data_IF_507124071595
#
_entry.id   IF_507124071595
#
_cell.length_a   1.000
_cell.length_b   1.000
_cell.length_c   1.000
_cell.angle_alpha   90.00
_cell.angle_beta   90.00
_cell.angle_gamma   90.00
#
_symmetry.space_group_name_H-M   'P 1'
#
loop_
_entity.id
_entity.type
_entity.pdbx_description
1 polymer ?
#
# COMPACT_ATOMS: atom_id res chain seq x y z
N UNK A 1 0.02 -29.26 -18.15
CA UNK A 1 -0.60 -29.61 -16.91
C UNK A 1 -1.55 -30.34 -17.07
N UNK A 2 -2.13 -31.51 -17.52
CA UNK A 2 -3.26 -32.24 -17.35
C UNK A 2 -3.43 -33.69 -17.13
N UNK A 3 -3.00 -33.53 -15.99
CA UNK A 3 -3.03 -35.37 -14.64
C UNK A 3 -3.37 -34.89 -13.44
N UNK A 4 -4.81 -34.08 -13.29
CA UNK A 4 -5.50 -34.42 -11.65
C UNK A 4 -6.81 -33.68 -12.39
N UNK A 5 -8.09 -34.22 -12.06
CA UNK A 5 -9.29 -34.01 -12.98
C UNK A 5 -10.17 -32.73 -11.84
N UNK A 6 -9.40 -31.53 -12.26
CA UNK A 6 -9.84 -30.38 -11.95
C UNK A 6 -11.00 -30.52 -13.78
N UNK A 7 -12.28 -30.42 -13.10
CA UNK A 7 -13.44 -30.06 -14.64
C UNK A 7 -13.06 -28.50 -14.82
N UNK A 8 -13.28 -28.21 -16.13
CA UNK A 8 -13.29 -27.19 -16.37
C UNK A 8 -13.79 -26.00 -15.87
N UNK A 9 -15.27 -26.18 -15.41
CA UNK A 9 -15.80 -25.36 -14.48
C UNK A 9 -15.34 -24.99 -13.15
N UNK A 10 -14.04 -25.59 -12.68
CA UNK A 10 -13.73 -25.13 -11.66
C UNK A 10 -12.59 -24.18 -11.43
N UNK A 11 -12.40 -24.27 -12.89
CA UNK A 11 -10.58 -23.30 -13.43
C UNK A 11 -10.47 -22.06 -13.17
N UNK A 12 -12.00 -21.62 -13.19
CA UNK A 12 -12.02 -19.89 -12.42
C UNK A 12 -12.14 -20.26 -11.17
N UNK A 13 -12.33 -20.90 -10.61
CA UNK A 13 -12.73 -21.20 -8.84
C UNK A 13 -11.17 -21.33 -8.63
N UNK A 14 -10.27 -22.14 -8.75
CA UNK A 14 -8.86 -22.43 -8.47
C UNK A 14 -8.29 -20.89 -8.54
N UNK A 15 -8.46 -19.90 -10.00
CA UNK A 15 -7.87 -19.37 -10.48
C UNK A 15 -7.85 -17.63 -9.20
N UNK A 16 -8.96 -18.02 -9.03
CA UNK A 16 -9.30 -16.58 -7.77
C UNK A 16 -8.68 -16.92 -6.36
N UNK A 17 -9.06 -18.36 -6.02
CA UNK A 17 -8.53 -19.35 -5.13
C UNK A 17 -6.50 -18.95 -4.76
N UNK A 18 -6.10 -18.53 -6.46
CA UNK A 18 -4.54 -18.96 -6.69
C UNK A 18 -4.22 -17.04 -6.10
N UNK A 19 -5.05 -15.86 -6.13
CA UNK A 19 -4.61 -14.57 -5.81
C UNK A 19 -4.15 -14.84 -4.60
N UNK A 20 -2.84 -14.54 -3.74
CA UNK A 20 -2.40 -14.71 -2.15
C UNK A 20 -2.64 -13.06 -2.43
N UNK A 21 -3.03 -12.61 -0.74
CA UNK A 21 -3.38 -11.89 0.22
C UNK A 21 -2.15 -11.68 0.58
N UNK A 22 -1.84 -10.76 1.04
CA UNK A 22 -0.74 -10.24 2.01
C UNK A 22 -1.70 -10.55 3.52
N UNK A 23 -0.82 -11.06 4.38
CA UNK A 23 -0.39 -10.95 5.83
C UNK A 23 -1.17 -10.35 6.63
N UNK A 24 -2.59 -10.30 7.38
CA UNK A 24 -3.29 -9.53 8.08
C UNK A 24 -2.08 -8.08 8.77
N UNK A 25 -0.78 -8.67 8.95
CA UNK A 25 -0.17 -7.52 9.55
C UNK A 25 0.45 -6.65 9.09
N UNK A 26 0.65 -6.96 7.48
CA UNK A 26 1.39 -6.26 6.08
C UNK A 26 -0.05 -5.40 6.20
N UNK A 27 -1.52 -5.71 5.73
CA UNK A 27 -2.59 -5.30 5.91
C UNK A 27 -3.41 -3.89 6.76
N UNK A 28 -2.55 -4.31 8.03
CA UNK A 28 -2.61 -3.37 9.04
C UNK A 28 -1.79 -2.22 8.70
N UNK A 29 -0.08 -2.48 8.73
CA UNK A 29 0.92 -1.67 8.17
C UNK A 29 0.10 -0.66 7.20
N UNK A 30 -0.29 -1.54 5.98
CA UNK A 30 -0.48 -0.76 4.84
C UNK A 30 -1.57 0.60 5.23
N UNK A 31 -2.77 0.09 6.03
CA UNK A 31 -3.12 0.95 6.60
C UNK A 31 -3.01 2.14 7.58
N UNK A 32 -2.42 1.70 8.17
CA UNK A 32 -1.72 2.99 9.06
C UNK A 32 -0.95 3.88 8.53
N UNK A 33 -0.48 3.33 6.95
CA UNK A 33 0.55 3.80 6.15
C UNK A 33 -0.55 4.47 5.19
N UNK A 34 -1.63 4.93 5.27
CA UNK A 34 -2.64 5.64 4.55
C UNK A 34 -2.83 4.85 2.97
N UNK A 35 -1.92 3.89 2.67
CA UNK A 35 -1.45 3.02 1.68
C UNK A 35 -3.31 2.89 0.89
N UNK A 36 -4.32 2.86 1.18
CA UNK A 36 -5.99 2.46 1.17
C UNK A 36 -6.40 4.31 1.13
N UNK A 37 -5.99 4.80 1.19
CA UNK A 37 -6.63 6.74 1.13
C UNK A 37 -6.27 7.39 -0.26
N UNK A 38 -6.70 7.65 -1.14
CA UNK A 38 -5.99 7.94 -2.10
C UNK A 38 -5.61 8.95 -2.50
N UNK A 39 -5.72 9.89 -1.62
CA UNK A 39 -6.42 11.77 -1.49
C UNK A 39 -4.78 11.80 -0.63
N UNK A 40 -4.77 11.17 0.22
CA UNK A 40 -3.42 10.94 1.14
C UNK A 40 -2.13 10.13 0.13
N UNK A 41 -2.42 9.36 -0.30
CA UNK A 41 -1.11 8.53 -0.85
C UNK A 41 -0.53 9.41 -2.10
N UNK A 42 -1.89 10.19 -2.87
CA UNK A 42 -1.52 11.17 -4.24
C UNK A 42 -0.81 12.01 -3.76
N UNK A 43 -1.42 13.18 -2.64
CA UNK A 43 -0.48 14.67 -1.79
C UNK A 43 0.52 14.31 -1.36
N UNK A 44 0.94 13.03 -0.91
CA UNK A 44 2.73 12.87 -0.74
C UNK A 44 3.32 11.63 -1.27
N UNK A 45 2.89 11.70 -2.74
CA UNK A 45 3.63 10.46 -3.77
C UNK A 45 3.48 9.23 -3.17
N UNK A 46 2.91 8.58 -2.68
CA UNK A 46 3.47 7.31 -2.16
C UNK A 46 3.45 6.69 -2.92
N UNK A 47 2.96 6.41 -3.89
CA UNK A 47 2.86 5.39 -5.39
C UNK A 47 4.12 5.58 -6.20
N UNK A 48 4.72 7.31 -6.27
CA UNK A 48 5.77 7.37 -7.21
C UNK A 48 7.12 6.54 -7.11
N UNK A 49 7.54 6.50 -8.34
CA UNK A 49 8.41 6.17 -8.60
C UNK A 49 8.60 4.12 -8.29
N UNK A 50 7.22 3.61 -8.70
CA UNK A 50 6.93 2.52 -8.28
C UNK A 50 7.79 1.53 -9.65
N UNK A 51 9.06 0.87 -8.99
CA UNK A 51 9.44 0.10 -9.86
C UNK A 51 8.46 -1.21 -10.94
N UNK A 52 8.55 -1.04 -11.83
CA UNK A 52 8.15 -1.85 -12.49
C UNK A 52 9.21 -3.42 -12.33
N UNK A 53 10.13 -3.86 -12.03
CA UNK A 53 10.53 -5.09 -11.34
C UNK A 53 9.89 -5.52 -10.31
N UNK A 54 9.66 -4.58 -9.54
CA UNK A 54 8.84 -5.26 -7.78
C UNK A 54 7.79 -5.71 -8.93
N UNK A 55 6.66 -5.25 -9.54
CA UNK A 55 5.54 -5.73 -9.95
C UNK A 55 5.70 -7.04 -10.90
N UNK A 56 6.94 -7.43 -11.78
CA UNK A 56 7.09 -8.84 -11.87
C UNK A 56 7.66 -10.05 -10.91
N UNK A 57 8.66 -9.27 -10.01
CA UNK A 57 8.98 -10.49 -9.06
C UNK A 57 7.65 -10.63 -7.82
N UNK A 58 6.86 -9.76 -7.59
CA UNK A 58 5.65 -9.54 -6.52
C UNK A 58 4.16 -10.36 -7.63
N UNK A 59 4.22 -10.11 -8.74
CA UNK A 59 3.26 -11.18 -10.06
C UNK A 59 4.27 -12.88 -9.56
N UNK A 60 5.09 -13.10 -9.86
CA UNK A 60 5.85 -14.50 -9.81
C UNK A 60 5.69 -15.03 -7.99
N UNK A 61 5.72 -14.35 -7.16
CA UNK A 61 5.13 -14.56 -5.85
C UNK A 61 3.75 -14.84 -5.95
N UNK A 62 2.80 -14.49 -6.69
CA UNK A 62 1.47 -14.50 -6.27
C UNK A 62 0.51 -13.27 -6.11
N UNK A 63 1.32 -12.32 -5.79
CA UNK A 63 0.92 -11.15 -5.37
C UNK A 63 -0.22 -10.53 -6.43
N UNK A 64 -1.23 -9.64 -6.40
CA UNK A 64 -1.43 -8.69 -7.65
C UNK A 64 -0.81 -7.36 -7.75
N UNK A 65 -0.53 -6.83 -8.64
CA UNK A 65 -0.18 -5.37 -9.12
C UNK A 65 -0.49 -4.60 -7.79
N UNK A 66 -1.79 -4.27 -7.76
CA UNK A 66 -2.24 -3.47 -6.49
C UNK A 66 -1.52 -3.80 -4.91
N UNK A 67 -1.72 -5.33 -4.67
CA UNK A 67 -0.98 -5.43 -3.51
C UNK A 67 0.32 -5.03 -3.43
N UNK A 68 1.17 -5.11 -4.32
CA UNK A 68 2.65 -4.90 -4.77
C UNK A 68 2.90 -3.49 -5.13
N UNK A 69 1.52 -2.63 -5.35
CA UNK A 69 1.40 -0.89 -5.43
C UNK A 69 1.30 -0.55 -3.57
N UNK A 70 0.55 -1.35 -3.08
CA UNK A 70 0.14 -1.27 -1.58
C UNK A 70 1.26 -1.45 -0.71
N UNK A 71 2.12 -2.20 -1.01
CA UNK A 71 3.38 -2.51 -0.01
C UNK A 71 4.62 -1.16 -0.41
N UNK A 72 4.51 -1.05 -1.78
CA UNK A 72 5.52 0.27 -1.93
C UNK A 72 4.56 1.50 -1.38
N UNK A 73 3.59 1.56 -1.71
CA UNK A 73 3.22 3.04 -0.81
C UNK A 73 3.23 3.26 1.11
N UNK A 74 3.16 1.65 1.48
CA UNK A 74 3.03 1.47 3.03
C UNK A 74 5.06 1.57 3.05
N UNK A 75 5.61 1.24 2.26
CA UNK A 75 7.39 1.27 2.39
C UNK A 75 7.87 2.45 3.07
N UNK A 76 7.18 3.55 1.98
CA UNK A 76 7.70 4.92 2.69
C UNK A 76 7.03 4.96 4.42
N UNK A 77 7.80 5.77 4.94
CA UNK A 77 7.74 6.67 6.14
C UNK A 77 6.50 7.28 6.43
N UNK A 78 5.51 7.51 6.91
CA UNK A 78 5.18 8.95 6.82
C UNK A 78 6.10 9.46 7.78
N UNK A 79 6.50 10.93 7.41
CA UNK A 79 7.04 11.54 8.64
C UNK A 79 6.57 11.53 10.05
N UNK A 80 7.54 11.49 11.16
CA UNK A 80 7.41 11.87 12.43
C UNK A 80 6.19 13.22 12.74
N UNK A 81 5.64 13.32 13.86
CA UNK A 81 5.23 14.65 14.45
C UNK A 81 6.00 15.52 14.30
N UNK A 82 7.30 15.77 14.65
CA UNK A 82 8.46 16.50 15.08
C UNK A 82 8.44 17.08 13.62
N UNK A 83 8.95 15.92 12.75
CA UNK A 83 8.70 16.88 10.95
C UNK A 83 7.59 17.49 10.28
N UNK A 84 6.63 17.23 10.70
CA UNK A 84 5.52 17.43 10.70
C UNK A 84 5.47 18.94 11.09
N UNK A 85 5.73 19.68 11.97
CA UNK A 85 6.24 20.76 12.92
C UNK A 85 7.26 21.44 12.11
N UNK A 86 8.45 20.69 11.76
CA UNK A 86 9.29 21.49 11.04
C UNK A 86 8.69 21.58 9.34
N UNK A 87 8.02 20.80 8.76
CA UNK A 87 6.98 21.55 7.06
C UNK A 87 6.10 22.50 7.49
N UNK A 88 6.19 22.37 8.57
CA UNK A 88 4.91 23.85 8.78
C UNK A 88 5.44 25.04 8.92
N UNK A 89 6.74 25.00 9.45
CA UNK A 89 7.79 26.38 10.38
C UNK A 89 7.97 26.33 8.58
N UNK A 90 8.54 25.22 7.63
CA UNK A 90 9.26 25.61 6.58
C UNK A 90 8.26 26.27 5.31
N UNK A 91 6.93 26.28 5.57
CA UNK A 91 6.10 26.74 4.77
C UNK A 91 5.87 25.73 3.31
N UNK A 92 6.03 24.28 3.71
CA UNK A 92 5.79 23.60 2.95
C UNK A 92 4.37 22.58 3.32
N UNK A 93 3.65 22.71 4.52
CA UNK A 93 2.64 22.42 4.72
C UNK A 93 2.32 23.59 5.61
N UNK A 94 0.55 23.57 5.38
CA UNK A 94 -0.26 24.41 5.93
C UNK A 94 -0.92 23.96 7.34
N UNK A 95 -1.51 24.40 8.56
CA UNK A 95 -1.91 24.29 9.46
C UNK A 95 -3.11 22.93 9.34
N UNK A 96 -4.22 23.19 8.74
CA UNK A 96 -5.28 21.76 8.31
C UNK A 96 -4.43 20.84 7.99
N UNK A 97 -3.28 20.64 7.11
CA UNK A 97 -2.54 19.17 6.93
C UNK A 97 -1.77 19.03 8.02
N UNK A 98 -0.97 19.48 9.14
CA UNK A 98 -0.46 19.33 10.50
C UNK A 98 -1.59 18.41 10.79
N UNK A 99 -2.75 19.24 11.17
CA UNK A 99 -3.86 18.27 11.92
C UNK A 99 -4.33 17.19 11.27
N UNK A 100 -4.18 17.10 10.03
CA UNK A 100 -4.68 16.14 8.93
C UNK A 100 -3.48 14.66 10.11
N UNK A 101 -1.98 15.32 9.28
CA UNK A 101 -0.83 14.53 10.05
C UNK A 101 -0.79 14.10 11.05
N UNK A 102 -1.11 14.91 12.11
CA UNK A 102 -0.97 14.52 13.81
C UNK A 102 -2.18 13.43 14.12
N UNK A 103 -3.38 13.37 13.25
CA UNK A 103 -4.61 11.96 13.47
C UNK A 103 -3.96 10.90 13.03
N UNK A 104 -3.44 10.96 11.77
CA UNK A 104 -2.82 10.12 10.95
C UNK A 104 -1.58 9.57 11.79
N UNK A 105 -0.46 10.05 12.26
CA UNK A 105 0.59 9.99 12.85
C UNK A 105 -0.16 8.86 14.55
N UNK A 106 -1.40 9.14 14.97
CA UNK A 106 -1.92 9.11 15.73
C UNK A 106 -1.41 9.65 17.35
N UNK A 107 -0.94 10.79 17.16
CA UNK A 107 -0.32 11.72 18.45
C UNK A 107 -1.27 12.49 18.75
N UNK A 108 -2.70 12.09 18.85
CA UNK A 108 -3.62 13.15 19.34
C UNK A 108 -3.89 13.19 20.62
#
# INVERSE_FOLDING_TARGET
MRRIGIHDEYFSLYKELAKQIPPVADIITMAVREAFTPAIAEKFGQYEDFPEPLKEWAGKKGLSSEWAERYWAAHWSLPSPLQGFEMLHRGIINQDELNMFLVVTDVS
#
